data_IF_693341704071
#
_entry.id   IF_693341704071
#
_cell.length_a   1.000
_cell.length_b   1.000
_cell.length_c   1.000
_cell.angle_alpha   90.00
_cell.angle_beta   90.00
_cell.angle_gamma   90.00
#
_symmetry.space_group_name_H-M   'P 1'
#
loop_
_entity.id
_entity.type
_entity.pdbx_description
1 polymer ?
#
# COMPACT_ATOMS: atom_id res chain seq x y z
N UNK A 1 -6.21 14.65 14.86
CA UNK A 1 -5.52 13.59 14.33
C UNK A 1 -5.54 12.91 16.20
N UNK A 2 -6.35 11.62 16.39
CA UNK A 2 -6.48 11.72 18.13
C UNK A 2 -5.12 10.25 18.18
N UNK A 3 -4.13 10.73 18.50
CA UNK A 3 -3.19 10.12 18.91
C UNK A 3 -2.60 9.89 20.33
N UNK A 4 -2.50 8.45 20.69
CA UNK A 4 -1.93 7.78 21.65
C UNK A 4 -0.53 7.36 21.71
N UNK A 5 -0.28 7.12 23.10
CA UNK A 5 1.37 6.24 23.38
C UNK A 5 0.81 5.07 23.78
N UNK A 6 1.84 3.86 23.37
CA UNK A 6 1.11 2.34 24.21
C UNK A 6 2.52 1.92 23.80
N UNK A 7 2.43 0.53 23.99
CA UNK A 7 3.57 -0.28 24.11
C UNK A 7 2.76 -1.75 22.91
N UNK A 8 3.70 -2.39 21.90
CA UNK A 8 3.46 -3.31 21.41
C UNK A 8 2.79 -4.26 21.80
N UNK A 9 1.89 -5.18 22.34
CA UNK A 9 1.97 -6.12 23.16
C UNK A 9 1.81 -8.15 22.68
N UNK A 10 1.26 -7.56 20.88
CA UNK A 10 1.38 -8.39 20.17
C UNK A 10 1.89 -8.55 18.72
N UNK A 11 1.99 -9.72 18.34
CA UNK A 11 1.97 -9.70 16.40
C UNK A 11 1.60 -10.87 15.95
N UNK A 12 0.48 -10.24 15.09
CA UNK A 12 -0.73 -10.99 14.73
C UNK A 12 -0.42 -11.89 13.69
N UNK A 13 -0.21 -11.03 12.94
CA UNK A 13 0.36 -11.22 10.97
C UNK A 13 1.34 -10.03 10.98
N UNK A 14 2.66 -10.86 9.86
CA UNK A 14 3.97 -10.19 9.78
C UNK A 14 3.89 -10.52 8.46
N UNK A 15 3.66 -9.49 7.53
CA UNK A 15 4.30 -9.51 6.01
C UNK A 15 5.07 -8.16 5.98
N UNK A 16 6.20 -8.26 5.14
CA UNK A 16 7.15 -6.90 4.65
C UNK A 16 6.57 -5.48 4.94
N UNK A 17 5.40 -5.84 4.04
CA UNK A 17 5.01 -3.94 3.96
C UNK A 17 3.81 -3.85 4.88
N UNK A 18 3.22 -4.53 5.38
CA UNK A 18 1.90 -4.53 6.70
C UNK A 18 2.36 -5.72 7.88
N UNK A 19 2.32 -5.08 9.37
CA UNK A 19 2.35 -5.83 10.23
C UNK A 19 0.81 -5.93 10.64
N UNK A 20 -0.06 -6.79 11.61
CA UNK A 20 -1.07 -6.66 11.93
C UNK A 20 -0.84 -7.16 13.60
N UNK A 21 -1.16 -6.34 14.52
CA UNK A 21 -0.37 -6.19 15.59
C UNK A 21 -1.11 -5.87 16.89
N UNK A 22 -1.08 -6.06 17.95
CA UNK A 22 -2.22 -5.70 19.42
C UNK A 22 -1.01 -4.55 20.44
N UNK A 23 -1.68 -2.91 20.70
CA UNK A 23 -0.93 -1.99 21.16
C UNK A 23 -1.99 -1.96 22.57
N UNK A 24 -1.26 -2.16 23.45
CA UNK A 24 -1.98 -2.42 24.92
C UNK A 24 -3.41 -3.25 24.24
N UNK A 25 -3.12 -4.75 23.92
CA UNK A 25 -4.81 -5.26 23.75
C UNK A 25 -5.42 -4.74 22.68
N UNK A 26 -5.22 -3.66 21.76
CA UNK A 26 -5.69 -3.04 20.99
C UNK A 26 -5.19 -3.31 19.87
N UNK A 27 -6.36 -3.79 18.47
CA UNK A 27 -5.83 -4.54 17.47
C UNK A 27 -5.44 -3.03 16.60
N UNK A 28 -4.26 -3.05 16.18
CA UNK A 28 -3.42 -1.90 15.17
C UNK A 28 -2.99 -1.93 14.20
N UNK A 29 -2.89 -1.77 12.72
CA UNK A 29 -1.86 -1.70 11.93
C UNK A 29 -1.13 -1.12 11.60
N UNK A 30 -0.08 -1.96 11.17
CA UNK A 30 1.79 -0.83 10.85
C UNK A 30 1.60 -1.01 9.72
N UNK A 31 2.63 -0.14 8.76
CA UNK A 31 3.51 -0.38 7.55
C UNK A 31 4.79 -0.02 8.39
N UNK A 32 5.32 -1.32 7.74
CA UNK A 32 6.75 -1.45 8.26
C UNK A 32 7.75 0.15 7.16
N UNK A 33 7.42 -0.38 6.09
CA UNK A 33 7.88 0.75 5.67
C UNK A 33 8.25 2.43 5.34
N UNK A 34 6.72 2.47 6.49
CA UNK A 34 6.38 4.06 6.47
C UNK A 34 7.13 3.86 8.29
N UNK A 35 7.07 2.71 9.18
CA UNK A 35 6.44 3.02 10.45
C UNK A 35 8.12 2.61 10.74
N UNK A 36 8.97 1.76 10.24
CA UNK A 36 10.36 0.99 11.05
C UNK A 36 9.70 -0.52 11.14
N UNK A 37 10.57 -1.38 11.25
CA UNK A 37 10.12 -2.86 11.36
C UNK A 37 9.31 -2.75 13.34
N UNK A 38 8.55 -3.74 13.44
CA UNK A 38 7.74 -3.42 14.71
C UNK A 38 8.31 -4.85 15.46
N UNK A 39 8.19 -4.86 16.89
CA UNK A 39 8.28 -6.20 18.07
C UNK A 39 7.39 -6.13 19.04
N UNK A 40 7.12 -6.88 20.06
CA UNK A 40 6.19 -6.71 20.86
C UNK A 40 7.87 -6.26 22.03
N UNK A 41 7.02 -5.32 23.21
CA UNK A 41 7.40 -4.17 23.85
C UNK A 41 8.00 -3.10 23.20
N UNK A 42 7.77 -2.59 21.96
CA UNK A 42 7.99 -1.53 21.20
C UNK A 42 7.47 -0.46 21.69
N UNK A 43 7.99 0.62 22.34
CA UNK A 43 6.72 2.48 22.33
C UNK A 43 6.36 2.76 21.33
N UNK A 44 5.32 2.82 21.39
CA UNK A 44 5.14 3.62 19.89
C UNK A 44 3.54 4.41 20.13
N UNK A 45 3.48 5.15 19.15
CA UNK A 45 2.44 6.19 18.52
C UNK A 45 1.26 5.96 17.59
N UNK A 46 0.16 5.88 18.08
CA UNK A 46 -0.63 4.97 17.37
C UNK A 46 -1.79 6.12 17.50
N UNK A 47 -2.43 6.41 16.11
CA UNK A 47 -3.69 6.89 15.29
C UNK A 47 -5.09 6.33 15.60
N UNK A 48 -6.02 6.40 16.48
CA UNK A 48 -6.87 5.63 17.59
C UNK A 48 -7.79 6.49 16.70
N UNK A 49 -8.07 7.32 15.75
CA UNK A 49 -9.80 8.22 15.90
C UNK A 49 -10.59 7.00 14.89
N UNK A 50 -9.84 6.35 13.99
CA UNK A 50 -10.84 5.25 13.23
C UNK A 50 -11.81 4.61 13.78
N UNK A 51 -11.43 4.21 14.90
CA UNK A 51 -11.39 2.90 15.77
C UNK A 51 -12.53 3.81 17.19
N UNK A 52 -12.48 4.95 17.40
CA UNK A 52 -13.34 5.85 18.31
C UNK A 52 -14.42 6.52 17.76
N UNK A 53 -13.73 6.65 16.41
CA UNK A 53 -15.83 6.93 15.78
C UNK A 53 -16.60 5.56 14.89
N UNK A 54 -15.96 4.52 15.53
CA UNK A 54 -17.02 3.27 15.12
C UNK A 54 -17.30 3.08 13.91
N UNK A 55 -16.21 3.26 12.69
CA UNK A 55 -16.63 2.74 11.45
C UNK A 55 -16.44 1.61 10.99
N UNK A 56 -17.06 0.51 11.72
CA UNK A 56 -16.73 -0.59 11.57
C UNK A 56 -15.77 -1.20 11.16
N UNK A 57 -15.94 -1.69 9.89
CA UNK A 57 -14.48 -3.03 9.36
C UNK A 57 -13.61 -1.66 8.40
N UNK A 58 -14.10 -0.88 8.51
CA UNK A 58 -12.49 0.34 8.27
C UNK A 58 -11.75 1.36 9.61
N UNK A 59 -12.46 0.83 10.77
CA UNK A 59 -12.25 1.38 11.96
C UNK A 59 -10.76 0.55 13.13
N UNK A 60 -9.64 1.13 11.94
CA UNK A 60 -8.48 0.31 13.11
C UNK A 60 -7.68 1.38 13.74
N UNK A 61 -7.46 0.89 14.79
CA UNK A 61 -5.96 1.64 15.13
C UNK A 61 -4.65 1.50 13.83
N UNK A 62 -4.11 2.56 13.71
CA UNK A 62 -2.76 2.55 13.08
C UNK A 62 -1.74 3.23 13.26
N UNK A 63 -0.18 2.68 13.43
CA UNK A 63 0.86 2.36 14.22
C UNK A 63 1.19 4.36 13.40
N UNK A 64 1.56 5.18 14.51
CA UNK A 64 2.15 6.55 13.70
C UNK A 64 3.64 6.42 13.27
N UNK A 65 4.19 5.98 14.33
CA UNK A 65 4.88 6.11 14.69
C UNK A 65 6.04 4.75 15.52
N UNK A 66 6.97 4.57 15.52
CA UNK A 66 7.80 3.56 16.20
C UNK A 66 8.53 4.15 16.74
N UNK A 67 8.86 4.12 18.30
CA UNK A 67 9.61 5.10 19.14
C UNK A 67 10.99 4.53 19.83
N UNK A 68 10.78 3.07 19.46
CA UNK A 68 11.81 2.16 19.99
C UNK A 68 13.06 1.93 18.82
N UNK A 69 12.53 1.85 17.91
CA UNK A 69 13.24 1.68 16.49
C UNK A 69 12.93 1.85 15.21
N UNK A 70 12.12 2.93 14.83
CA UNK A 70 11.34 3.49 13.75
C UNK A 70 11.81 4.63 13.71
N UNK A 71 12.92 5.73 14.48
CA UNK A 71 12.95 6.93 14.03
C UNK A 71 14.27 6.51 13.26
N UNK A 72 14.74 7.99 12.78
CA UNK A 72 15.75 7.80 11.44
C UNK A 72 15.63 7.00 10.69
N UNK A 73 14.41 6.35 10.18
CA UNK A 73 14.73 5.31 8.80
C UNK A 73 15.05 6.42 7.51
N UNK A 74 15.48 5.86 6.63
CA UNK A 74 16.63 6.30 5.54
C UNK A 74 15.20 6.30 4.73
N UNK A 75 15.11 7.22 3.58
CA UNK A 75 14.12 6.97 2.30
C UNK A 75 15.39 5.87 1.13
N UNK A 76 14.12 5.49 0.57
CA UNK A 76 14.72 4.71 -0.99
C UNK A 76 15.87 5.22 -1.16
N UNK A 77 16.56 4.35 -1.53
CA UNK A 77 18.02 5.21 -2.64
C UNK A 77 17.56 5.66 -3.90
N UNK A 78 17.69 6.72 -4.51
CA UNK A 78 17.16 7.30 -5.52
C UNK A 78 15.99 7.92 -5.24
N UNK A 79 15.12 7.82 -4.28
CA UNK A 79 13.93 8.23 -4.47
C UNK A 79 13.82 10.02 -4.49
N UNK A 80 13.00 10.79 -5.60
CA UNK A 80 13.19 11.92 -5.33
C UNK A 80 11.49 12.68 -4.89
N UNK A 81 10.74 11.58 -5.61
CA UNK A 81 9.41 12.02 -5.35
C UNK A 81 8.33 11.62 -4.40
N UNK A 82 7.76 12.36 -3.41
CA UNK A 82 6.82 12.44 -2.08
C UNK A 82 5.59 12.01 -1.95
N UNK A 83 5.24 10.85 -1.38
CA UNK A 83 4.02 10.29 -1.17
C UNK A 83 3.61 10.76 -0.08
N UNK A 84 2.30 11.10 0.12
CA UNK A 84 1.73 12.24 1.08
C UNK A 84 2.29 13.73 1.34
N UNK A 85 2.46 14.56 -0.08
CA UNK A 85 3.45 15.05 0.15
C UNK A 85 2.42 16.48 1.31
N UNK A 86 3.62 16.90 2.27
CA UNK A 86 3.02 18.07 3.13
C UNK A 86 2.63 17.84 4.43
N UNK A 87 2.35 16.13 4.52
CA UNK A 87 1.62 15.58 5.75
C UNK A 87 3.18 15.51 6.60
N UNK A 88 2.32 14.81 7.85
CA UNK A 88 3.44 14.19 9.26
C UNK A 88 3.74 12.39 8.10
N UNK A 89 2.89 11.95 7.40
CA UNK A 89 3.67 10.64 7.02
C UNK A 89 4.19 10.76 6.05
N UNK A 90 4.51 12.06 5.07
CA UNK A 90 5.28 12.11 3.67
C UNK A 90 6.41 11.36 3.53
N UNK A 91 6.94 10.36 2.91
CA UNK A 91 7.67 9.27 2.83
C UNK A 91 8.43 9.66 1.24
N UNK A 92 9.36 9.64 0.94
CA UNK A 92 10.16 9.63 -0.49
C UNK A 92 10.14 8.05 -0.80
N UNK A 93 9.91 8.43 -2.03
CA UNK A 93 9.70 6.67 -3.03
C UNK A 93 10.03 6.33 -4.30
N UNK A 94 10.79 6.03 -4.90
CA UNK A 94 11.27 5.87 -6.24
C UNK A 94 9.97 5.42 -7.29
N UNK A 95 9.84 6.30 -7.48
CA UNK A 95 8.27 6.26 -8.92
C UNK A 95 8.91 4.99 -10.21
N UNK A 96 8.09 4.86 -10.99
CA UNK A 96 8.37 4.48 -11.92
C UNK A 96 8.96 5.38 -13.22
N UNK A 97 8.54 6.53 -13.15
CA UNK A 97 8.91 7.75 -14.29
C UNK A 97 9.90 8.13 -13.57
N UNK A 98 11.11 7.98 -12.71
CA UNK A 98 11.97 8.15 -12.74
C UNK A 98 13.36 6.65 -13.25
N UNK A 99 12.89 5.99 -13.70
CA UNK A 99 13.92 4.61 -13.58
C UNK A 99 13.49 4.14 -15.13
N UNK A 100 12.06 3.61 -15.50
CA UNK A 100 11.82 2.94 -16.75
C UNK A 100 11.11 4.20 -17.72
N UNK A 101 11.73 3.35 -19.27
CA UNK A 101 10.74 3.76 -20.30
C UNK A 101 9.22 3.97 -20.26
N UNK A 102 8.48 4.27 -20.01
CA UNK A 102 7.14 4.80 -20.32
C UNK A 102 6.42 4.46 -21.46
N UNK A 103 5.54 3.87 -21.95
CA UNK A 103 4.65 3.49 -23.42
C UNK A 103 4.27 4.87 -23.31
N UNK A 104 4.26 5.18 -24.55
CA UNK A 104 3.79 6.31 -25.02
C UNK A 104 2.31 6.58 -25.68
N UNK A 105 1.71 5.49 -25.51
CA UNK A 105 0.39 5.15 -25.96
C UNK A 105 0.10 3.72 -25.43
N UNK A 106 -1.28 3.79 -24.73
CA UNK A 106 -1.85 1.93 -24.59
C UNK A 106 -2.14 1.50 -25.73
N UNK A 107 -2.18 1.96 -27.21
CA UNK A 107 -2.75 1.31 -28.35
C UNK A 107 -4.04 0.53 -28.07
N UNK A 108 -4.04 -0.39 -28.21
CA UNK A 108 -5.08 -1.76 -27.55
C UNK A 108 -5.34 -2.33 -26.79
N UNK A 109 -4.48 -1.73 -25.42
CA UNK A 109 -4.37 -2.44 -23.82
C UNK A 109 -5.82 -2.29 -23.27
N UNK A 110 -6.54 -3.49 -23.16
CA UNK A 110 -7.85 -3.63 -21.81
C UNK A 110 -7.78 -3.38 -20.69
N UNK A 111 -8.23 -2.46 -20.49
CA UNK A 111 -8.74 -1.68 -19.23
C UNK A 111 -9.59 -2.35 -18.66
N UNK A 112 -10.03 -2.80 -17.23
CA UNK A 112 -11.14 -3.14 -16.44
C UNK A 112 -11.31 -1.96 -15.64
N UNK A 113 -11.99 -0.58 -15.90
CA UNK A 113 -12.35 0.08 -14.92
C UNK A 113 -13.30 -0.31 -13.74
N UNK A 114 -12.97 -0.58 -12.35
CA UNK A 114 -13.23 -0.92 -11.51
C UNK A 114 -13.47 0.27 -10.80
N UNK A 115 -14.89 0.47 -9.73
CA UNK A 115 -15.33 1.39 -9.30
C UNK A 115 -14.99 0.96 -7.39
N UNK A 116 -14.86 -0.62 -7.39
CA UNK A 116 -14.54 -0.57 -6.03
C UNK A 116 -13.52 -2.00 -5.49
N UNK A 117 -12.00 -1.84 -4.77
CA UNK A 117 -11.30 -2.16 -4.98
C UNK A 117 -11.84 -4.06 -4.56
N UNK A 118 -12.52 -4.26 -3.76
CA UNK A 118 -13.36 -5.53 -3.92
C UNK A 118 -13.25 -6.60 -4.90
N UNK A 119 -13.83 -5.55 -6.60
CA UNK A 119 -14.08 -6.17 -7.43
C UNK A 119 -12.80 -6.72 -8.47
N UNK A 120 -11.56 -6.68 -7.42
CA UNK A 120 -10.43 -6.99 -9.05
C UNK A 120 -10.36 -8.22 -8.80
N UNK A 121 -10.72 -8.99 -7.43
CA UNK A 121 -10.83 -10.68 -7.16
C UNK A 121 -11.85 -11.20 -8.42
N UNK A 122 -13.35 -11.03 -8.90
CA UNK A 122 -13.93 -11.56 -9.51
C UNK A 122 -13.35 -11.34 -11.00
N UNK A 123 -12.88 -9.82 -11.40
CA UNK A 123 -12.13 -9.69 -11.91
C UNK A 123 -11.18 -10.59 -12.83
N UNK A 124 -10.13 -11.01 -12.30
CA UNK A 124 -9.29 -11.86 -12.20
C UNK A 124 -9.27 -13.15 -12.45
N UNK A 125 -10.77 -13.59 -11.84
CA UNK A 125 -11.44 -14.78 -12.02
C UNK A 125 -12.14 -15.03 -13.40
N UNK A 126 -12.67 -13.79 -13.91
CA UNK A 126 -13.37 -13.94 -15.31
C UNK A 126 -12.28 -13.98 -16.35
N UNK A 127 -10.89 -12.85 -15.78
CA UNK A 127 -9.89 -12.94 -16.87
C UNK A 127 -9.76 -14.72 -17.42
N UNK A 128 -9.41 -15.74 -15.91
CA UNK A 128 -8.48 -16.73 -15.65
C UNK A 128 -6.89 -16.68 -15.77
N UNK A 129 -6.62 -18.16 -16.54
CA UNK A 129 -4.86 -18.21 -16.60
C UNK A 129 -4.67 -17.67 -17.83
N UNK A 130 -3.87 -17.19 -18.28
CA UNK A 130 -2.93 -17.02 -19.25
C UNK A 130 -2.91 -15.08 -20.00
N UNK A 131 -4.30 -14.63 -19.22
CA UNK A 131 -3.67 -12.97 -19.13
C UNK A 131 -2.65 -12.44 -18.22
N UNK A 132 -2.01 -11.44 -18.80
CA UNK A 132 -0.90 -10.90 -17.84
C UNK A 132 -1.79 -10.03 -17.40
N UNK A 133 -1.97 -9.55 -15.74
CA UNK A 133 -3.05 -8.64 -15.41
C UNK A 133 -1.62 -7.85 -14.59
N UNK A 134 -1.83 -6.36 -14.56
CA UNK A 134 -1.71 -5.30 -13.41
C UNK A 134 -2.86 -4.57 -13.01
N UNK A 135 -2.42 -4.15 -11.65
CA UNK A 135 -3.61 -3.71 -10.57
C UNK A 135 -3.20 -2.57 -11.12
N UNK A 136 -3.89 -1.14 -11.03
CA UNK A 136 -3.53 0.16 -10.43
C UNK A 136 -4.55 0.07 -9.93
N UNK A 137 -3.84 0.55 -8.20
CA UNK A 137 -4.47 1.20 -7.23
C UNK A 137 -4.96 2.75 -7.45
N UNK A 138 -5.93 3.33 -8.11
CA UNK A 138 -6.58 4.44 -7.62
C UNK A 138 -6.41 5.07 -6.35
N UNK A 139 -6.08 6.08 -6.69
CA UNK A 139 -5.83 7.01 -5.26
C UNK A 139 -6.92 7.06 -4.12
N UNK A 140 -8.33 6.95 -4.44
CA UNK A 140 -9.32 6.62 -3.56
C UNK A 140 -9.04 7.14 -2.36
N UNK A 141 -9.48 6.28 -1.25
CA UNK A 141 -9.26 6.35 0.24
C UNK A 141 -8.12 6.63 0.70
N UNK A 142 -6.75 6.77 -0.53
CA UNK A 142 -5.20 6.82 -0.46
C UNK A 142 -4.59 5.60 0.64
N UNK A 143 -5.65 4.54 0.26
CA UNK A 143 -5.23 3.05 0.38
C UNK A 143 -4.10 2.40 0.42
N UNK A 144 -3.04 2.32 1.28
CA UNK A 144 -2.08 1.23 1.13
C UNK A 144 -1.69 0.17 0.30
N UNK A 145 -1.72 -0.19 -0.62
CA UNK A 145 -1.80 -1.51 -1.34
C UNK A 145 -1.52 -2.94 -0.78
N UNK A 146 -0.78 -2.43 0.01
CA UNK A 146 -0.22 -3.87 1.30
C UNK A 146 -1.00 -3.92 2.40
N UNK A 147 -1.92 -3.07 2.30
CA UNK A 147 -3.17 -3.53 3.12
C UNK A 147 -4.24 -4.50 2.44
N UNK A 148 -4.18 -4.84 1.20
CA UNK A 148 -5.07 -5.73 0.31
C UNK A 148 -4.55 -6.81 0.73
N UNK A 149 -5.32 -7.84 1.66
CA UNK A 149 -5.27 -9.38 1.44
C UNK A 149 -5.58 -10.03 0.19
N UNK A 150 -6.66 -9.56 -0.56
CA UNK A 150 -6.74 -9.54 -2.22
C UNK A 150 -5.46 -9.47 -3.29
N UNK A 151 -5.36 -8.68 -3.17
CA UNK A 151 -3.83 -8.25 -4.23
C UNK A 151 -2.93 -9.20 -3.39
N UNK A 152 -2.38 -9.80 -2.48
CA UNK A 152 -1.39 -10.62 -1.72
C UNK A 152 -2.34 -11.98 -2.33
N UNK A 153 -3.10 -12.20 -1.92
CA UNK A 153 -4.03 -13.87 -2.52
C UNK A 153 -3.68 -14.15 -3.90
N UNK A 154 -4.08 -13.55 -4.94
CA UNK A 154 -4.21 -12.75 -6.11
C UNK A 154 -2.66 -13.56 -6.95
N UNK A 155 -1.41 -12.61 -6.46
CA UNK A 155 -0.53 -12.63 -6.55
C UNK A 155 0.70 -14.01 -6.24
N UNK A 156 -0.04 -14.35 -4.80
CA UNK A 156 0.04 -15.57 -4.83
C UNK A 156 -0.15 -17.02 -5.71
N UNK A 157 -1.20 -16.55 -5.90
CA UNK A 157 -2.06 -16.84 -7.11
C UNK A 157 -1.01 -17.34 -8.32
N UNK A 158 -0.27 -16.47 -8.59
CA UNK A 158 -0.20 -15.78 -10.39
C UNK A 158 -0.83 -15.49 -11.20
N UNK A 159 -2.45 -15.10 -10.81
CA UNK A 159 -3.40 -14.00 -11.21
C UNK A 159 -3.35 -12.61 -11.57
N UNK A 160 -2.33 -12.05 -10.75
CA UNK A 160 -1.79 -10.73 -10.59
C UNK A 160 -0.43 -10.49 -10.40
N UNK A 161 0.04 -10.10 -11.40
CA UNK A 161 1.48 -9.74 -11.57
C UNK A 161 2.32 -8.90 -10.75
N UNK A 162 1.57 -7.41 -11.32
CA UNK A 162 2.08 -6.25 -10.49
C UNK A 162 0.50 -5.48 -9.95
N UNK A 163 1.01 -4.56 -8.45
CA UNK A 163 0.58 -3.59 -8.01
C UNK A 163 0.91 -2.57 -8.10
N UNK A 164 0.45 -1.89 -8.74
CA UNK A 164 0.67 0.12 -8.87
C UNK A 164 -0.37 0.78 -7.84
N UNK A 165 0.68 1.29 -6.87
CA UNK A 165 0.16 2.45 -6.21
C UNK A 165 0.24 4.03 -7.16
N UNK A 166 -1.17 4.56 -7.87
CA UNK A 166 -1.01 5.35 -8.15
C UNK A 166 -1.29 6.62 -7.12
N UNK A 167 -0.93 7.73 -7.13
CA UNK A 167 -1.57 9.20 -6.51
C UNK A 167 -0.63 9.03 -5.11
N UNK A 168 -1.63 9.25 -4.42
CA UNK A 168 -1.60 9.09 -2.68
C UNK A 168 -1.65 7.77 -1.85
N UNK A 169 -2.16 6.62 -3.11
CA UNK A 169 -1.89 5.85 -2.41
C UNK A 169 -0.14 4.75 -2.86
N UNK A 170 0.33 4.34 -1.58
CA UNK A 170 1.67 3.98 -1.57
C UNK A 170 1.97 1.97 -1.03
N UNK A 171 2.68 1.22 -1.00
CA UNK A 171 3.34 0.24 -1.19
C UNK A 171 2.74 -0.13 -2.34
N UNK A 172 2.95 -0.13 -3.21
CA UNK A 172 2.82 -0.90 -4.61
C UNK A 172 3.86 -1.76 -4.71
N UNK A 173 3.76 -2.43 -5.48
CA UNK A 173 4.92 -3.26 -6.43
C UNK A 173 5.70 -2.20 -7.08
N UNK A 174 5.41 -1.60 -7.35
CA UNK A 174 5.76 0.50 -8.29
C UNK A 174 4.89 1.32 -7.77
N UNK A 175 5.20 1.96 -7.66
CA UNK A 175 4.47 3.67 -7.72
C UNK A 175 4.62 4.41 -8.46
N UNK A 176 3.65 4.89 -8.69
CA UNK A 176 3.39 6.15 -9.68
C UNK A 176 2.83 7.31 -9.59
N UNK A 177 3.20 8.31 -10.17
CA UNK A 177 2.68 9.75 -9.74
C UNK A 177 1.25 9.93 -9.87
N UNK A 178 0.77 8.97 -10.95
CA UNK A 178 -1.29 8.85 -11.76
C UNK A 178 -1.04 7.84 -12.15
N UNK A 179 -2.62 8.03 -12.49
CA UNK A 179 -2.78 6.51 -13.27
C UNK A 179 -2.72 6.44 -14.46
N UNK A 180 -2.33 7.72 -15.44
CA UNK A 180 -1.76 7.57 -16.75
C UNK A 180 -0.25 6.96 -17.00
N UNK A 181 0.84 7.21 -15.85
CA UNK A 181 1.96 6.90 -15.98
C UNK A 181 1.82 5.63 -15.24
N UNK A 182 0.88 5.49 -14.77
CA UNK A 182 1.06 3.56 -13.76
C UNK A 182 0.29 3.10 -14.90
N UNK A 183 -0.39 2.74 -16.55
CA UNK A 183 -1.08 2.79 -17.58
C UNK A 183 0.20 2.40 -18.56
N UNK A 184 1.14 3.68 -18.36
CA UNK A 184 2.09 3.58 -19.30
C UNK A 184 3.07 2.49 -18.93
N UNK A 185 3.49 2.43 -17.83
CA UNK A 185 4.11 1.38 -17.17
C UNK A 185 3.62 0.37 -17.44
N UNK A 186 2.55 0.11 -16.98
CA UNK A 186 1.51 -1.75 -17.60
C UNK A 186 1.83 -1.85 -18.92
N UNK A 187 1.84 -1.09 -19.62
CA UNK A 187 1.79 -1.12 -21.11
C UNK A 187 3.15 -1.44 -21.88
N UNK A 188 4.05 -1.08 -21.09
CA UNK A 188 5.65 -1.00 -21.43
C UNK A 188 6.31 -2.45 -20.40
N UNK A 189 5.89 -2.60 -19.80
CA UNK A 189 6.05 -3.91 -19.75
C UNK A 189 5.35 -5.37 -19.71
N UNK A 190 4.09 -5.08 -20.99
CA UNK A 190 3.53 -5.92 -21.23
C UNK A 190 3.20 -6.81 -20.69
N UNK A 191 1.75 -6.56 -19.73
CA UNK A 191 0.55 -6.63 -18.96
C UNK A 191 -0.25 -6.88 -20.54
N UNK A 192 -1.41 -7.33 -20.22
CA UNK A 192 -2.56 -7.72 -21.38
C UNK A 192 -4.09 -7.10 -20.47
#
# INVERSE_FOLDING_TARGET
MSLRRGRVTAILVEHEELVRLEVDGTPCLAYPRLTGPVAVDDDVLVNEQARELGLGSGGFDVLHANLTRGLGLSADAGAHVMKLPYTSLQSARRHAEETDELASSLEGMPVVCCSLHSQLAPVCAGLGEGSRVAYVQLAGGALPVSLSDTVRELKGRGLLGAAVAAGACFDGDVECVNVASALAWARAQGYD
#
